data_IF_022411151589
#
_entry.id   IF_022411151589
#
_cell.length_a   1.000
_cell.length_b   1.000
_cell.length_c   1.000
_cell.angle_alpha   90.00
_cell.angle_beta   90.00
_cell.angle_gamma   90.00
#
_symmetry.space_group_name_H-M   'P 1'
#
loop_
_entity.id
_entity.type
_entity.pdbx_description
1 polymer ?
#
# COMPACT_ATOMS: atom_id res chain seq x y z
N UNK A 1 -8.56 -25.72 17.19
CA UNK A 1 -6.32 -25.59 18.55
C UNK A 1 -6.23 -26.61 18.55
N UNK A 2 -5.36 -27.10 17.68
CA UNK A 2 -4.56 -28.06 17.78
C UNK A 2 -3.15 -28.09 16.73
N UNK A 3 -3.48 -26.56 15.81
CA UNK A 3 -2.14 -26.29 14.46
C UNK A 3 -1.23 -25.12 14.80
N UNK A 4 -1.58 -24.50 16.08
CA UNK A 4 -0.73 -23.32 16.35
C UNK A 4 0.79 -23.92 17.00
N UNK A 5 0.24 -24.91 18.37
CA UNK A 5 1.37 -25.24 19.11
C UNK A 5 2.30 -26.10 18.48
N UNK A 6 1.94 -26.59 17.18
CA UNK A 6 2.73 -27.87 16.71
C UNK A 6 4.15 -26.98 15.90
N UNK A 7 4.39 -26.05 14.93
CA UNK A 7 4.74 -24.54 14.42
C UNK A 7 5.80 -24.59 15.26
N UNK A 8 5.29 -23.98 16.63
CA UNK A 8 6.14 -23.23 17.57
C UNK A 8 7.61 -24.20 17.91
N UNK A 9 6.61 -25.54 18.70
CA UNK A 9 7.20 -26.31 19.03
C UNK A 9 8.24 -27.33 17.92
N UNK A 10 8.21 -26.69 16.96
CA UNK A 10 8.98 -27.82 15.64
C UNK A 10 10.13 -26.66 15.73
N UNK A 11 9.95 -25.44 15.66
CA UNK A 11 11.15 -24.40 15.53
C UNK A 11 12.16 -24.38 16.72
N UNK A 12 11.20 -24.58 17.61
CA UNK A 12 12.02 -25.10 19.27
C UNK A 12 12.96 -25.79 19.39
N UNK A 13 12.27 -26.97 18.88
CA UNK A 13 13.02 -28.49 19.09
C UNK A 13 14.09 -28.56 18.05
N UNK A 14 13.92 -27.78 16.93
CA UNK A 14 14.82 -27.57 15.83
C UNK A 14 16.17 -26.64 16.37
N UNK A 15 16.17 -25.85 16.80
CA UNK A 15 17.02 -24.44 17.50
C UNK A 15 17.82 -25.47 18.53
N UNK A 16 17.06 -26.52 19.50
CA UNK A 16 17.18 -26.98 19.93
C UNK A 16 18.31 -28.17 19.55
N UNK A 17 18.02 -28.89 18.80
CA UNK A 17 18.91 -29.92 18.26
C UNK A 17 20.15 -29.47 17.37
N UNK A 18 19.92 -28.01 17.41
CA UNK A 18 21.03 -26.90 16.56
C UNK A 18 22.37 -26.72 18.02
N UNK A 19 21.57 -26.60 18.59
CA UNK A 19 22.48 -26.17 20.12
C UNK A 19 23.08 -27.11 20.35
N UNK A 20 22.37 -28.10 20.49
CA UNK A 20 22.97 -29.70 21.02
C UNK A 20 24.04 -30.25 19.91
N UNK A 21 24.17 -30.25 18.91
CA UNK A 21 24.86 -30.48 17.64
C UNK A 21 26.09 -29.74 17.58
N UNK A 22 26.07 -28.19 17.98
CA UNK A 22 27.54 -27.73 18.10
C UNK A 22 28.02 -27.83 19.45
N UNK A 23 27.07 -28.05 20.80
CA UNK A 23 28.10 -28.69 21.77
C UNK A 23 28.32 -29.52 21.69
N UNK A 24 27.85 -30.79 21.29
CA UNK A 24 28.65 -32.29 21.06
C UNK A 24 29.84 -31.90 19.91
N UNK A 25 29.76 -30.92 19.09
CA UNK A 25 31.38 -30.89 18.86
C UNK A 25 31.85 -30.36 18.97
N UNK A 26 32.14 -29.61 19.53
CA UNK A 26 32.71 -29.05 20.69
C UNK A 26 33.12 -29.64 21.46
N UNK A 27 32.66 -30.71 22.41
CA UNK A 27 33.21 -31.68 23.32
C UNK A 27 33.43 -32.83 23.27
N UNK A 28 33.26 -33.18 21.89
CA UNK A 28 33.89 -34.93 21.40
C UNK A 28 35.03 -34.30 20.62
N UNK A 29 35.65 -33.19 20.16
CA UNK A 29 36.61 -33.00 19.56
C UNK A 29 37.41 -31.81 19.62
N UNK A 30 38.16 -32.18 21.44
CA UNK A 30 39.06 -31.37 21.72
C UNK A 30 40.41 -30.59 21.22
N UNK A 31 40.77 -32.29 20.80
CA UNK A 31 42.47 -32.47 19.80
C UNK A 31 42.47 -32.24 18.80
N UNK A 32 41.77 -32.41 17.83
CA UNK A 32 41.64 -32.38 16.06
C UNK A 32 42.04 -30.67 15.50
N UNK A 33 43.03 -30.43 16.17
CA UNK A 33 43.73 -28.86 15.90
C UNK A 33 45.31 -28.82 15.11
N UNK A 34 45.05 -29.53 14.24
CA UNK A 34 46.49 -29.75 13.74
C UNK A 34 46.27 -29.94 12.21
N UNK A 35 46.16 -28.92 11.27
CA UNK A 35 46.55 -29.13 9.56
C UNK A 35 45.74 -29.38 8.71
N UNK A 36 44.80 -30.54 9.14
CA UNK A 36 43.76 -31.03 7.74
C UNK A 36 42.48 -30.56 8.18
N UNK A 37 42.00 -29.89 9.11
CA UNK A 37 40.37 -29.42 10.02
C UNK A 37 40.49 -28.23 9.24
N UNK A 38 40.98 -27.58 8.35
CA UNK A 38 41.12 -26.26 7.99
C UNK A 38 40.41 -26.06 6.91
N UNK A 39 40.59 -27.19 5.65
CA UNK A 39 39.85 -27.51 4.53
C UNK A 39 38.25 -27.94 5.05
N UNK A 40 38.70 -29.07 5.67
CA UNK A 40 37.28 -29.57 5.93
C UNK A 40 36.44 -28.50 6.39
N UNK A 41 36.54 -27.86 7.21
CA UNK A 41 35.66 -26.16 7.34
C UNK A 41 35.81 -25.27 7.21
N UNK A 42 36.36 -25.16 5.58
CA UNK A 42 36.20 -23.95 4.70
C UNK A 42 35.06 -25.39 3.80
N UNK A 43 35.26 -26.34 3.48
CA UNK A 43 33.97 -26.90 2.33
C UNK A 43 32.67 -27.09 3.63
N UNK A 44 32.55 -27.09 5.02
CA UNK A 44 31.46 -27.03 5.44
C UNK A 44 30.48 -25.93 5.87
N UNK A 45 31.71 -24.41 6.02
CA UNK A 45 31.75 -22.94 5.86
C UNK A 45 30.80 -22.86 4.71
N UNK A 46 31.24 -23.18 3.23
CA UNK A 46 30.68 -23.26 1.86
C UNK A 46 29.73 -23.98 1.89
N UNK A 47 29.33 -25.31 2.69
CA UNK A 47 28.14 -25.87 2.30
C UNK A 47 27.47 -25.28 3.09
N UNK A 48 27.04 -24.75 4.35
CA UNK A 48 26.26 -23.85 5.27
C UNK A 48 26.11 -22.76 4.43
N UNK A 49 27.35 -22.07 3.68
CA UNK A 49 27.34 -20.89 3.13
C UNK A 49 26.07 -20.95 1.88
N UNK A 50 26.16 -22.21 0.89
CA UNK A 50 25.38 -23.02 0.06
C UNK A 50 24.09 -23.20 0.29
N UNK A 51 24.08 -23.74 1.77
CA UNK A 51 22.42 -24.22 2.23
C UNK A 51 22.13 -22.92 2.85
N UNK A 52 22.44 -21.89 3.21
CA UNK A 52 22.36 -20.66 3.75
C UNK A 52 21.66 -20.00 2.01
N UNK A 53 22.60 -19.92 1.46
CA UNK A 53 22.39 -19.11 -0.12
C UNK A 53 20.92 -20.02 -0.78
N UNK A 54 20.89 -21.40 -0.71
CA UNK A 54 19.62 -22.30 -0.77
C UNK A 54 18.62 -22.26 -0.46
N UNK A 55 18.78 -21.85 1.03
CA UNK A 55 17.82 -21.66 2.18
C UNK A 55 17.22 -20.07 2.14
N UNK A 56 18.06 -19.08 1.48
CA UNK A 56 18.12 -17.47 1.11
C UNK A 56 17.02 -17.96 -0.64
N UNK A 57 16.59 -18.84 -0.86
CA UNK A 57 15.57 -18.89 -1.60
C UNK A 57 14.63 -18.25 -0.93
N UNK A 58 14.49 -17.07 -0.65
CA UNK A 58 13.32 -16.19 0.55
C UNK A 58 11.85 -16.96 0.66
N UNK A 59 11.93 -17.29 1.99
CA UNK A 59 10.27 -17.09 2.67
C UNK A 59 10.10 -15.81 2.38
N UNK A 60 10.03 -14.86 0.91
CA UNK A 60 9.64 -14.20 0.64
C UNK A 60 7.81 -14.00 1.65
N UNK A 61 7.69 -13.89 2.52
CA UNK A 61 6.53 -13.54 3.29
C UNK A 61 5.79 -12.59 2.09
N UNK A 62 4.56 -12.92 1.83
CA UNK A 62 4.16 -12.11 1.15
C UNK A 62 3.67 -10.45 1.29
N UNK A 63 4.19 -9.60 0.69
CA UNK A 63 4.04 -7.79 1.32
C UNK A 63 3.07 -7.69 0.51
N UNK A 64 1.87 -7.29 1.31
CA UNK A 64 0.73 -6.64 1.19
C UNK A 64 1.45 -5.31 -0.32
N UNK A 65 0.51 -5.05 -0.99
CA UNK A 65 0.74 -4.14 -2.19
C UNK A 65 -0.17 -3.24 -1.68
N UNK A 66 0.05 -1.86 -2.02
CA UNK A 66 -0.85 -0.88 -2.79
C UNK A 66 -0.88 -0.17 -3.39
N UNK A 67 -2.17 -0.29 -4.60
CA UNK A 67 -2.38 0.12 -5.77
C UNK A 67 -2.90 1.77 -5.99
N UNK A 68 -2.48 2.82 -6.50
CA UNK A 68 -2.30 3.94 -6.54
C UNK A 68 -3.25 4.50 -7.91
N UNK A 69 -4.31 4.88 -8.24
CA UNK A 69 -5.37 5.61 -8.86
C UNK A 69 -4.48 7.35 -9.30
N UNK A 70 -3.83 7.02 -10.60
CA UNK A 70 -2.87 8.28 -10.60
C UNK A 70 -3.46 8.73 -12.30
N UNK A 71 -4.38 8.29 -13.03
CA UNK A 71 -4.52 8.05 -14.71
C UNK A 71 -5.10 9.20 -14.94
N UNK A 72 -6.14 10.02 -13.91
CA UNK A 72 -7.58 10.76 -14.33
C UNK A 72 -6.53 12.33 -14.44
N UNK A 73 -7.47 13.24 -15.33
CA UNK A 73 -7.23 14.20 -15.94
C UNK A 73 -7.22 15.18 -14.82
N UNK A 74 -7.83 15.01 -13.91
CA UNK A 74 -7.89 16.36 -12.82
C UNK A 74 -8.42 17.48 -13.47
N UNK A 75 -9.11 17.96 -13.88
CA UNK A 75 -9.72 18.68 -14.55
C UNK A 75 -10.58 19.98 -13.04
N UNK A 76 -10.96 19.53 -12.03
CA UNK A 76 -10.72 20.42 -11.39
C UNK A 76 -9.66 21.19 -10.42
N UNK A 77 -8.96 21.31 -10.99
CA UNK A 77 -7.13 22.03 -10.22
C UNK A 77 -6.83 21.83 -11.68
N UNK A 78 -7.04 22.64 -12.98
CA UNK A 78 -6.71 22.99 -14.25
C UNK A 78 -5.78 23.83 -14.12
N UNK A 79 -5.47 24.58 -13.06
CA UNK A 79 -4.06 25.66 -12.99
C UNK A 79 -3.20 24.55 -12.81
N UNK A 80 -3.03 23.38 -12.27
CA UNK A 80 -1.99 22.36 -11.78
C UNK A 80 -1.88 21.16 -12.78
N UNK A 81 -3.20 21.04 -13.32
CA UNK A 81 -3.60 19.76 -14.05
C UNK A 81 -2.73 19.65 -15.33
N UNK A 82 -2.84 21.61 -16.21
CA UNK A 82 -2.59 22.11 -17.03
C UNK A 82 -1.13 21.54 -17.28
N UNK A 83 -0.89 21.39 -16.65
CA UNK A 83 1.44 21.06 -16.21
C UNK A 83 1.63 19.96 -16.32
N UNK A 84 0.98 19.10 -15.01
CA UNK A 84 1.14 17.99 -14.58
C UNK A 84 0.18 17.27 -14.00
N UNK A 85 0.11 15.87 -13.77
CA UNK A 85 -1.00 15.13 -13.69
C UNK A 85 -1.30 15.19 -12.22
N UNK A 86 -2.27 14.68 -11.41
CA UNK A 86 -3.21 15.36 -10.17
C UNK A 86 -2.07 14.90 -8.90
N UNK A 87 -1.74 13.86 -8.84
CA UNK A 87 -0.72 13.01 -8.05
C UNK A 87 0.73 13.32 -8.13
N UNK A 88 0.73 14.47 -9.30
CA UNK A 88 2.22 15.35 -8.91
C UNK A 88 2.19 16.55 -8.49
N UNK A 89 1.32 17.25 -8.06
CA UNK A 89 0.59 18.60 -7.51
C UNK A 89 1.54 18.61 -6.49
N UNK A 90 2.53 19.06 -6.05
CA UNK A 90 3.15 19.29 -4.84
C UNK A 90 2.58 19.82 -3.84
N UNK A 91 2.99 19.38 -2.25
CA UNK A 91 3.32 19.70 -1.44
C UNK A 91 4.64 19.82 -0.67
N UNK A 92 4.73 20.92 0.03
CA UNK A 92 6.11 21.11 0.54
C UNK A 92 6.89 20.80 -0.16
N UNK A 93 7.00 20.56 -1.38
CA UNK A 93 8.64 20.50 -2.06
C UNK A 93 8.21 18.76 -2.51
N UNK A 94 6.62 18.34 -2.32
CA UNK A 94 7.09 16.95 -2.81
C UNK A 94 5.54 16.31 -3.47
N UNK A 95 5.58 15.40 -4.29
CA UNK A 95 4.31 15.12 -5.01
C UNK A 95 3.41 14.63 -3.99
N UNK A 96 1.71 15.32 -4.10
CA UNK A 96 0.74 14.48 -3.06
C UNK A 96 1.28 12.95 -2.87
N UNK A 97 1.24 12.30 -4.05
CA UNK A 97 1.44 10.92 -4.10
C UNK A 97 2.79 10.13 -3.32
N UNK A 98 3.66 10.67 -3.54
CA UNK A 98 4.82 10.47 -2.39
C UNK A 98 4.20 10.85 -1.10
N UNK A 99 3.47 11.64 -0.44
CA UNK A 99 2.86 11.44 0.39
C UNK A 99 2.15 10.76 1.21
N UNK A 100 1.08 9.90 0.09
CA UNK A 100 0.60 8.56 -0.21
C UNK A 100 1.41 7.48 0.36
N UNK A 101 2.33 7.69 -0.64
CA UNK A 101 3.38 6.53 -0.32
C UNK A 101 3.81 6.68 0.86
N UNK A 102 4.18 7.34 1.63
CA UNK A 102 5.12 7.66 3.04
C UNK A 102 4.00 7.04 4.41
N UNK A 103 2.81 7.75 3.78
CA UNK A 103 1.40 7.24 4.45
C UNK A 103 1.57 5.47 4.80
N UNK A 104 1.69 5.02 3.86
CA UNK A 104 1.64 3.51 3.46
C UNK A 104 2.58 2.53 3.66
N UNK A 105 4.23 3.58 3.61
CA UNK A 105 5.14 2.68 3.98
C UNK A 105 5.35 3.00 5.73
N UNK A 106 4.85 3.87 6.04
CA UNK A 106 4.92 3.71 7.43
C UNK A 106 4.18 3.21 8.91
N UNK A 107 3.16 2.67 7.59
CA UNK A 107 2.23 1.22 7.96
C UNK A 107 2.26 -0.33 7.54
N UNK A 108 4.40 -0.27 7.05
CA UNK A 108 4.95 -1.40 6.60
C UNK A 108 4.01 -1.89 5.20
N UNK A 109 3.48 -1.17 4.49
CA UNK A 109 3.53 -1.58 3.28
C UNK A 109 4.52 -0.36 2.14
N UNK A 110 5.41 -1.50 1.25
CA UNK A 110 6.70 -0.49 0.89
C UNK A 110 6.23 -0.92 -0.89
N UNK A 111 5.37 -1.85 -1.30
CA UNK A 111 5.39 -2.44 -2.41
C UNK A 111 4.21 -1.39 -3.47
N UNK A 112 4.63 -1.12 -4.19
CA UNK A 112 3.25 0.14 -5.04
C UNK A 112 3.61 -0.24 -6.18
N UNK A 113 1.99 -0.60 -6.38
CA UNK A 113 1.52 -0.63 -7.91
C UNK A 113 0.78 1.08 -8.71
N UNK A 114 1.25 1.86 -9.48
CA UNK A 114 0.68 3.05 -9.50
C UNK A 114 -0.09 3.20 -10.82
N UNK A 115 -1.01 2.85 -10.85
CA UNK A 115 -1.99 3.00 -12.46
C UNK A 115 -1.61 4.24 -12.74
N UNK A 116 -1.01 4.74 -14.47
CA UNK A 116 -0.37 5.72 -15.16
C UNK A 116 -1.47 5.91 -16.21
N UNK A 117 -1.89 6.87 -16.59
CA UNK A 117 -2.86 7.42 -17.49
C UNK A 117 -2.03 8.72 -18.46
N UNK A 118 -3.17 10.03 -18.05
CA UNK A 118 -3.08 10.98 -17.98
C UNK A 118 -1.41 11.63 -17.97
N UNK A 119 -0.66 12.31 -19.10
CA UNK A 119 0.94 12.68 -18.17
C UNK A 119 1.45 11.58 -17.26
N UNK A 120 1.31 10.37 -17.49
CA UNK A 120 1.84 8.95 -16.64
C UNK A 120 3.93 8.96 -16.85
N UNK A 121 3.84 9.68 -17.79
CA UNK A 121 5.51 9.78 -18.18
C UNK A 121 6.21 10.71 -17.05
N UNK A 122 5.67 11.59 -16.47
CA UNK A 122 6.10 12.54 -15.14
C UNK A 122 5.76 11.83 -14.33
N UNK A 123 5.20 11.08 -14.16
CA UNK A 123 5.12 9.92 -12.43
C UNK A 123 6.96 8.82 -12.92
N UNK A 124 6.99 8.65 -14.19
CA UNK A 124 8.12 7.53 -14.73
C UNK A 124 9.49 8.27 -14.43
N UNK A 125 9.28 9.57 -14.78
CA UNK A 125 10.36 10.23 -14.66
C UNK A 125 10.73 10.95 -13.16
N UNK A 126 10.09 11.27 -12.06
CA UNK A 126 10.21 11.53 -10.84
C UNK A 126 10.81 9.97 -10.34
N UNK A 127 10.28 8.62 -10.57
CA UNK A 127 11.05 7.91 -10.01
C UNK A 127 12.18 7.21 -10.38
N UNK A 128 12.75 8.05 -11.87
CA UNK A 128 14.19 7.51 -12.48
C UNK A 128 14.56 8.79 -11.75
N UNK A 129 14.24 9.26 -11.53
CA UNK A 129 15.09 10.39 -10.69
C UNK A 129 15.44 10.53 -9.54
N UNK A 130 14.22 9.67 -9.01
CA UNK A 130 14.47 10.19 -7.49
C UNK A 130 15.79 10.01 -6.58
N UNK A 131 16.63 8.58 -7.34
CA UNK A 131 17.75 9.25 -6.54
C UNK A 131 18.77 10.22 -6.17
N UNK A 132 18.48 10.76 -7.78
CA UNK A 132 19.19 12.32 -7.47
C UNK A 132 18.55 13.33 -7.04
N UNK A 133 17.19 13.59 -6.72
CA UNK A 133 16.49 14.47 -5.92
C UNK A 133 16.68 14.49 -4.52
N UNK A 134 16.83 13.26 -4.06
CA UNK A 134 17.24 12.70 -2.98
C UNK A 134 18.77 12.35 -2.21
N UNK A 135 19.40 12.22 -2.90
CA UNK A 135 20.99 11.02 -2.51
C UNK A 135 21.55 12.46 -3.11
N UNK A 136 22.56 12.94 -1.85
CA UNK A 136 24.19 13.70 -2.41
C UNK A 136 24.75 12.69 -3.41
N UNK A 137 24.67 13.47 -4.85
CA UNK A 137 25.56 12.96 -6.14
C UNK A 137 26.98 13.65 -7.08
N UNK A 138 27.90 13.15 -7.27
CA UNK A 138 29.03 13.43 -7.92
C UNK A 138 29.35 12.71 -9.43
N UNK A 139 28.78 13.56 -10.25
CA UNK A 139 29.58 13.33 -11.54
C UNK A 139 30.89 13.61 -11.86
N UNK A 140 31.12 12.43 -12.60
CA UNK A 140 32.54 12.67 -13.43
C UNK A 140 32.52 12.51 -14.54
N UNK A 141 32.07 13.69 -15.26
CA UNK A 141 31.89 14.11 -16.48
C UNK A 141 32.83 13.49 -17.67
N UNK A 142 34.12 13.09 -17.09
CA UNK A 142 34.91 13.14 -18.06
C UNK A 142 35.25 11.49 -18.16
N UNK A 143 34.44 10.65 -17.40
CA UNK A 143 34.03 9.27 -17.06
C UNK A 143 32.99 8.52 -17.45
N UNK A 144 31.53 9.79 -17.64
CA UNK A 144 30.50 9.49 -17.37
C UNK A 144 30.16 8.31 -16.18
N UNK A 145 30.88 8.63 -15.05
CA UNK A 145 29.96 8.23 -13.65
C UNK A 145 29.91 9.02 -12.66
N UNK A 146 28.30 8.39 -12.28
CA UNK A 146 27.60 8.84 -11.37
C UNK A 146 27.93 8.22 -9.72
N UNK A 147 28.44 8.89 -8.90
CA UNK A 147 28.21 8.08 -7.60
C UNK A 147 27.56 8.75 -6.78
N UNK A 148 26.80 8.10 -5.83
CA UNK A 148 25.60 8.25 -4.79
C UNK A 148 26.58 8.54 -3.46
N UNK A 149 26.40 8.98 -2.68
CA UNK A 149 26.95 9.17 -1.32
C UNK A 149 26.12 8.78 -0.48
N UNK A 150 24.91 9.44 -0.37
CA UNK A 150 24.05 9.62 0.92
C UNK A 150 22.79 9.18 0.37
N UNK A 151 22.65 7.85 0.13
CA UNK A 151 21.10 7.00 0.02
C UNK A 151 19.98 7.49 1.11
N UNK A 152 19.81 8.47 0.62
CA UNK A 152 18.28 8.54 1.89
C UNK A 152 17.08 8.40 1.09
N UNK A 153 17.30 7.26 -0.28
CA UNK A 153 16.10 6.88 -0.77
C UNK A 153 15.33 5.99 -0.01
N UNK A 154 13.86 5.97 -0.21
CA UNK A 154 13.29 5.54 0.64
C UNK A 154 13.01 3.55 -0.20
N UNK A 155 12.60 2.68 0.80
CA UNK A 155 13.45 1.17 0.66
C UNK A 155 11.90 0.53 -0.49
N UNK A 156 11.27 1.23 -1.73
CA UNK A 156 10.15 1.10 -2.19
C UNK A 156 10.72 0.13 -3.27
N UNK A 157 9.51 -0.95 -3.73
CA UNK A 157 9.50 -1.48 -4.87
C UNK A 157 8.17 -0.51 -5.48
N UNK A 158 8.41 0.10 -6.60
CA UNK A 158 7.58 1.03 -7.45
C UNK A 158 7.30 0.47 -8.90
N UNK A 159 6.14 0.08 -9.13
CA UNK A 159 5.67 -1.03 -10.44
C UNK A 159 4.68 0.44 -11.11
N UNK A 160 5.67 1.20 -12.35
CA UNK A 160 4.56 1.85 -13.11
C UNK A 160 4.09 1.78 -14.58
N UNK A 161 2.56 1.17 -13.98
CA UNK A 161 1.65 0.86 -14.97
C UNK A 161 1.25 1.75 -15.80
N UNK A 162 1.11 1.88 -17.22
CA UNK A 162 0.56 2.38 -18.29
C UNK A 162 -0.92 1.61 -18.47
N UNK A 163 -1.80 2.15 -17.60
CA UNK A 163 -3.27 2.08 -17.36
C UNK A 163 -4.55 2.49 -18.67
N UNK A 164 -4.04 2.94 -19.79
CA UNK A 164 -4.60 3.41 -20.78
C UNK A 164 -4.91 5.00 -20.36
N UNK A 165 -5.25 6.15 -20.98
CA UNK A 165 -5.63 7.57 -20.99
C UNK A 165 -6.89 7.49 -20.54
N UNK A 166 -7.87 6.72 -21.74
CA UNK A 166 -9.65 6.97 -21.62
C UNK A 166 -9.72 6.40 -20.29
N UNK A 167 -9.39 5.41 -20.16
CA UNK A 167 -9.94 4.61 -18.70
C UNK A 167 -10.25 4.59 -17.61
N UNK A 168 -11.05 4.20 -16.85
CA UNK A 168 -12.21 4.49 -15.66
C UNK A 168 -11.52 3.97 -14.52
N UNK A 169 -11.68 4.01 -13.62
CA UNK A 169 -11.23 4.02 -12.23
C UNK A 169 -11.11 2.29 -12.18
N UNK A 170 -12.04 1.61 -12.43
CA UNK A 170 -12.42 0.15 -12.35
C UNK A 170 -11.68 -0.53 -13.30
N UNK A 171 -11.82 -0.15 -14.49
CA UNK A 171 -10.73 -0.28 -15.56
C UNK A 171 -9.57 -0.54 -15.41
N UNK A 172 -8.56 0.88 -15.01
CA UNK A 172 -7.18 0.64 -14.21
C UNK A 172 -6.99 -0.37 -13.74
N UNK A 173 -7.59 -0.32 -12.46
CA UNK A 173 -7.63 -1.35 -11.13
C UNK A 173 -7.49 -2.90 -11.73
N UNK A 174 -8.19 -3.28 -13.04
CA UNK A 174 -8.38 -4.79 -13.64
C UNK A 174 -7.25 -4.88 -14.81
N UNK A 175 -6.63 -3.46 -15.18
CA UNK A 175 -5.59 -3.28 -16.41
C UNK A 175 -4.22 -3.82 -15.05
N UNK A 176 -4.16 -4.15 -13.59
CA UNK A 176 -3.03 -3.91 -13.00
C UNK A 176 -3.02 -5.65 -12.20
N UNK A 177 -4.08 -6.04 -12.72
CA UNK A 177 -4.30 -7.57 -12.30
C UNK A 177 -3.43 -8.65 -11.91
N UNK A 178 -1.85 -8.74 -13.42
CA UNK A 178 -0.74 -9.18 -12.76
C UNK A 178 0.42 -8.74 -11.96
N UNK A 179 -0.01 -7.56 -11.50
CA UNK A 179 0.86 -7.35 -10.72
C UNK A 179 0.17 -7.49 -8.87
N UNK A 180 -0.89 -8.28 -9.00
CA UNK A 180 -1.48 -8.28 -7.18
C UNK A 180 -1.00 -9.31 -6.71
N UNK A 181 -0.32 -10.51 -7.60
CA UNK A 181 0.01 -12.25 -6.63
C UNK A 181 -1.27 -12.97 -6.30
N UNK A 182 -2.35 -12.36 -6.74
CA UNK A 182 -3.78 -12.60 -6.36
C UNK A 182 -3.78 -12.84 -4.61
N UNK A 183 -3.33 -11.91 -4.28
CA UNK A 183 -3.51 -11.27 -2.88
C UNK A 183 -4.42 -10.73 -2.41
N UNK A 184 -4.40 -10.52 -1.28
CA UNK A 184 -5.41 -9.13 -0.69
C UNK A 184 -4.47 -7.82 -0.23
N UNK A 185 -4.86 -6.97 -1.15
CA UNK A 185 -4.62 -5.74 -1.41
C UNK A 185 -4.94 -3.92 -1.04
N UNK A 186 -4.11 -3.18 -0.67
CA UNK A 186 -4.54 -1.66 -0.43
C UNK A 186 -4.95 -0.87 -2.00
N UNK A 187 -5.93 -0.43 -1.99
CA UNK A 187 -6.19 0.39 -3.23
C UNK A 187 -6.51 1.92 -2.60
N UNK A 188 -6.26 3.31 -3.09
CA UNK A 188 -6.40 4.46 -3.02
C UNK A 188 -6.31 5.32 -3.77
N UNK A 189 -6.97 6.54 -4.21
CA UNK A 189 -6.99 8.04 -4.69
C UNK A 189 -5.62 8.44 -4.42
N UNK A 190 -5.03 8.69 -5.78
CA UNK A 190 -3.37 9.50 -5.70
C UNK A 190 -3.65 10.96 -5.40
N UNK A 191 -4.87 11.33 -4.42
CA UNK A 191 -5.02 13.02 -4.47
C UNK A 191 -5.85 12.95 -2.55
N UNK A 192 -5.94 12.21 -2.09
CA UNK A 192 -6.35 12.49 -0.74
C UNK A 192 -4.97 11.55 0.69
N UNK A 193 -5.03 12.68 1.58
CA UNK A 193 -3.82 12.48 2.56
C UNK A 193 -4.82 12.29 3.76
N UNK A 194 -4.16 11.80 4.75
CA UNK A 194 -5.00 11.51 6.16
C UNK A 194 -4.22 10.69 6.92
N UNK A 195 -4.26 10.93 8.42
CA UNK A 195 -3.90 10.16 9.70
C UNK A 195 -4.30 8.78 9.65
N UNK A 196 -4.98 8.56 8.30
CA UNK A 196 -5.50 6.81 8.60
C UNK A 196 -4.52 5.87 8.83
N UNK A 197 -5.03 4.82 9.91
CA UNK A 197 -4.35 4.01 10.33
C UNK A 197 -4.34 2.51 8.98
N UNK A 198 -3.45 2.20 8.24
CA UNK A 198 -3.85 1.86 7.61
C UNK A 198 -3.61 -0.14 7.77
N UNK A 199 -2.94 -0.60 8.94
CA UNK A 199 -2.70 -1.31 9.50
C UNK A 199 -4.60 -1.95 10.48
N UNK A 200 -4.57 -0.88 11.23
CA UNK A 200 -6.40 -1.19 11.68
C UNK A 200 -7.54 -1.76 10.70
N UNK A 201 -7.27 -0.60 9.54
CA UNK A 201 -8.16 -0.83 8.20
C UNK A 201 -7.84 -2.25 7.54
N UNK A 202 -6.69 -3.00 7.38
CA UNK A 202 -6.86 -3.86 7.46
C UNK A 202 -7.00 -5.23 8.18
N UNK A 203 -6.71 -5.27 9.44
CA UNK A 203 -7.07 -5.97 10.75
C UNK A 203 -8.79 -5.85 10.24
N UNK A 204 -9.08 -4.82 10.33
CA UNK A 204 -10.76 -4.52 10.57
C UNK A 204 -11.39 -5.65 8.98
N UNK A 205 -11.14 -5.27 7.91
CA UNK A 205 -11.13 -5.77 6.78
C UNK A 205 -11.49 -7.60 7.01
N UNK A 206 -10.40 -8.02 7.44
CA UNK A 206 -10.17 -9.14 7.91
C UNK A 206 -11.22 -10.05 8.77
N UNK A 207 -11.51 -8.88 10.00
CA UNK A 207 -12.28 -9.31 11.08
C UNK A 207 -14.35 -9.14 10.67
N UNK A 208 -14.03 -8.10 9.52
CA UNK A 208 -15.69 -8.30 8.60
C UNK A 208 -15.59 -9.59 7.47
N UNK A 209 -14.43 -9.86 7.18
CA UNK A 209 -14.88 -11.07 6.22
C UNK A 209 -15.42 -10.70 4.37
N UNK A 210 -15.26 -9.07 4.50
CA UNK A 210 -15.81 -8.51 3.35
C UNK A 210 -14.89 -9.02 2.11
N UNK A 211 -15.55 -8.73 1.06
CA UNK A 211 -14.52 -8.68 -0.24
C UNK A 211 -13.67 -7.27 -0.12
N UNK A 212 -14.58 -5.93 0.06
CA UNK A 212 -13.93 -4.63 -0.03
C UNK A 212 -14.10 -4.06 1.44
N UNK A 213 -12.99 -3.64 2.01
CA UNK A 213 -13.35 -2.61 3.11
C UNK A 213 -13.00 -1.07 2.67
N UNK A 214 -13.73 -0.04 2.62
CA UNK A 214 -13.43 1.30 2.01
C UNK A 214 -13.14 2.00 3.41
N UNK A 215 -12.63 3.29 3.70
CA UNK A 215 -12.57 4.55 4.68
C UNK A 215 -13.80 5.18 4.67
N UNK A 216 -14.38 4.84 6.08
CA UNK A 216 -15.41 5.94 6.01
C UNK A 216 -14.99 7.18 6.88
N UNK A 217 -15.13 8.66 6.24
CA UNK A 217 -14.53 10.08 6.68
C UNK A 217 -15.55 11.22 6.70
N UNK A 218 -15.32 11.65 7.47
CA UNK A 218 -16.26 13.13 7.55
C UNK A 218 -15.76 14.44 6.83
N UNK A 219 -15.93 15.22 6.16
CA UNK A 219 -15.54 16.57 5.68
C UNK A 219 -16.47 17.46 6.86
N UNK A 220 -15.71 18.49 6.98
CA UNK A 220 -16.84 19.76 7.43
C UNK A 220 -17.64 20.13 6.04
N UNK A 221 -18.72 20.56 6.70
CA UNK A 221 -19.39 21.11 5.29
C UNK A 221 -19.05 22.77 5.20
N UNK A 222 -19.21 22.92 3.55
CA UNK A 222 -19.48 24.05 2.72
C UNK A 222 -19.72 24.74 2.89
N UNK A 223 -20.92 24.55 3.30
CA UNK A 223 -22.43 25.76 3.36
C UNK A 223 -23.22 25.22 4.43
N UNK A 224 -24.07 26.12 4.35
CA UNK A 224 -25.24 26.03 5.63
C UNK A 224 -26.17 24.69 5.24
N UNK A 225 -26.62 24.02 5.81
CA UNK A 225 -27.47 22.77 5.54
C UNK A 225 -28.99 23.16 6.63
N UNK A 226 -29.93 22.39 6.10
CA UNK A 226 -30.81 22.64 6.35
C UNK A 226 -31.53 21.43 5.80
N UNK A 227 -32.73 21.34 6.50
CA UNK A 227 -33.59 20.03 5.98
C UNK A 227 -34.54 20.81 5.48
N UNK A 228 -35.47 20.62 4.46
CA UNK A 228 -37.03 21.13 4.03
C UNK A 228 -38.06 20.31 3.64
N UNK A 229 -39.31 19.51 4.42
CA UNK A 229 -39.98 18.99 4.11
C UNK A 229 -40.80 19.73 2.64
N UNK A 230 -41.71 18.14 1.43
CA UNK A 230 -42.21 18.82 0.46
C UNK A 230 -43.64 19.93 1.04
N UNK A 231 -43.62 19.88 2.22
CA UNK A 231 -44.99 20.68 2.63
C UNK A 231 -44.71 21.29 3.33
N UNK A 232 -43.43 22.23 3.45
CA UNK A 232 -43.46 23.01 3.94
C UNK A 232 -42.24 23.87 4.06
N UNK A 233 -42.31 25.45 3.41
CA UNK A 233 -41.36 26.65 3.21
C UNK A 233 -40.47 26.52 4.20
N UNK A 234 -40.72 26.79 5.62
CA UNK A 234 -40.34 27.06 6.60
C UNK A 234 -39.21 26.14 7.14
N UNK A 235 -37.85 26.54 7.36
CA UNK A 235 -37.05 26.15 8.04
C UNK A 235 -36.63 25.94 9.26
N UNK A 236 -36.64 24.78 9.77
CA UNK A 236 -36.78 24.39 10.77
C UNK A 236 -35.59 24.23 12.13
N UNK A 237 -34.31 24.13 10.96
CA UNK A 237 -32.98 24.02 11.60
C UNK A 237 -31.56 24.83 10.92
N UNK A 238 -30.80 25.10 10.65
CA UNK A 238 -29.96 25.92 10.14
C UNK A 238 -28.74 26.06 10.63
N UNK A 239 -27.70 24.78 10.06
CA UNK A 239 -26.35 24.57 10.41
C UNK A 239 -25.60 25.29 9.71
N UNK A 240 -24.47 26.36 9.87
CA UNK A 240 -23.47 26.93 8.81
C UNK A 240 -22.32 25.62 9.54
N UNK A 241 -21.42 25.24 8.05
CA UNK A 241 -20.37 24.65 7.94
C UNK A 241 -20.42 23.33 8.87
N UNK A 242 -21.47 22.31 8.66
CA UNK A 242 -21.33 21.37 9.81
C UNK A 242 -20.57 20.31 9.99
N UNK A 243 -19.78 20.05 11.48
CA UNK A 243 -18.76 19.74 11.91
C UNK A 243 -19.01 17.96 12.16
N UNK A 244 -18.44 17.11 12.66
CA UNK A 244 -18.57 15.84 13.19
C UNK A 244 -19.74 15.39 12.58
N UNK A 245 -20.68 14.81 13.74
CA UNK A 245 -21.86 13.99 13.79
C UNK A 245 -22.94 14.08 12.66
N UNK A 246 -22.94 15.56 12.26
CA UNK A 246 -24.10 16.23 11.87
C UNK A 246 -23.59 16.01 9.88
N UNK A 247 -22.28 15.62 9.70
CA UNK A 247 -22.34 15.01 7.91
C UNK A 247 -22.03 13.81 7.71
N UNK A 248 -22.65 13.58 6.73
CA UNK A 248 -22.38 11.92 5.90
C UNK A 248 -21.41 11.67 6.04
N UNK A 249 -21.25 10.24 6.16
CA UNK A 249 -19.74 9.77 5.93
C UNK A 249 -19.87 9.44 4.17
N UNK A 250 -18.41 9.73 4.00
CA UNK A 250 -18.12 9.47 2.78
C UNK A 250 -16.93 8.43 2.30
N UNK A 251 -17.27 8.41 0.87
CA UNK A 251 -15.76 7.41 0.47
C UNK A 251 -14.82 8.02 1.02
N UNK A 252 -13.35 7.65 1.69
CA UNK A 252 -12.09 8.68 1.63
C UNK A 252 -11.22 7.57 0.84
N UNK A 253 -11.34 6.76 0.32
CA UNK A 253 -10.43 5.70 -0.34
C UNK A 253 -9.82 4.60 0.73
N UNK A 254 -8.69 4.72 0.76
CA UNK A 254 -7.99 4.02 1.53
C UNK A 254 -8.46 2.60 1.57
N UNK A 255 -8.72 1.78 0.72
CA UNK A 255 -9.57 0.47 0.43
C UNK A 255 -8.63 -0.86 0.83
N UNK A 256 -8.98 -1.80 1.58
CA UNK A 256 -8.60 -2.86 1.51
C UNK A 256 -9.69 -3.95 0.69
N UNK A 257 -8.81 -4.92 -0.27
CA UNK A 257 -9.46 -5.85 -0.94
C UNK A 257 -9.03 -6.61 -1.51
N UNK A 258 -10.03 -7.74 -1.67
CA UNK A 258 -10.07 -9.12 -2.39
C UNK A 258 -9.41 -9.04 -3.66
N UNK A 259 -8.89 -10.25 -3.84
CA UNK A 259 -8.68 -10.02 -5.28
C UNK A 259 -10.21 -10.70 -5.95
N UNK A 260 -10.84 -11.51 -5.57
CA UNK A 260 -12.04 -11.60 -6.48
C UNK A 260 -13.26 -10.40 -6.98
N UNK A 261 -13.19 -8.97 -6.03
CA UNK A 261 -13.16 -7.57 -6.33
C UNK A 261 -13.36 -7.34 -7.98
N UNK A 262 -12.08 -8.07 -8.81
CA UNK A 262 -11.94 -7.66 -9.86
C UNK A 262 -12.98 -8.11 -10.88
N UNK A 263 -13.38 -9.54 -10.38
CA UNK A 263 -14.22 -9.97 -11.32
C UNK A 263 -16.03 -8.91 -11.48
N UNK A 264 -15.45 -8.26 -10.49
CA UNK A 264 -16.84 -7.11 -10.77
C UNK A 264 -16.86 -5.80 -11.81
N UNK A 265 -15.89 -5.75 -12.65
CA UNK A 265 -15.29 -4.98 -13.47
C UNK A 265 -15.02 -5.55 -14.75
N UNK A 266 -16.17 -5.67 -15.52
CA UNK A 266 -16.55 -5.95 -16.75
C UNK A 266 -15.32 -5.43 -18.07
N UNK A 267 -15.36 -4.02 -17.83
CA UNK A 267 -13.73 -3.42 -19.05
C UNK A 267 -13.52 -2.46 -18.13
N UNK A 268 -12.57 -1.32 -19.47
CA UNK A 268 -12.07 0.30 -19.16
C UNK A 268 -12.95 0.72 -19.01
N UNK A 269 -14.03 0.65 -19.25
CA UNK A 269 -14.93 2.18 -18.79
C UNK A 269 -15.41 1.65 -17.86
N UNK A 270 -15.59 0.72 -17.00
CA UNK A 270 -16.39 0.60 -15.67
C UNK A 270 -15.81 1.50 -14.73
N UNK A 271 -16.24 2.30 -14.30
CA UNK A 271 -15.99 3.22 -12.80
C UNK A 271 -16.28 2.37 -11.53
N UNK A 272 -15.25 2.35 -10.69
CA UNK A 272 -15.02 1.59 -9.59
C UNK A 272 -16.41 1.92 -8.57
N UNK A 273 -16.57 3.27 -8.62
CA UNK A 273 -17.79 3.74 -7.59
C UNK A 273 -18.76 3.56 -7.81
N UNK A 274 -18.99 2.67 -9.30
CA UNK A 274 -20.40 3.11 -9.58
C UNK A 274 -20.79 1.86 -9.26
N UNK A 275 -20.92 0.69 -10.38
CA UNK A 275 -21.49 -0.99 -10.58
C UNK A 275 -20.51 -1.50 -9.55
N UNK A 276 -19.27 -1.36 -9.19
CA UNK A 276 -18.56 -2.18 -8.58
C UNK A 276 -18.98 -2.48 -7.25
N UNK A 277 -18.87 -1.09 -6.48
CA UNK A 277 -19.35 -0.43 -5.44
C UNK A 277 -20.75 -0.67 -5.02
N UNK A 278 -21.46 -0.54 -5.70
CA UNK A 278 -22.96 -0.72 -5.46
C UNK A 278 -23.62 -2.05 -5.58
N UNK A 279 -23.04 -3.23 -6.61
CA UNK A 279 -23.17 -4.53 -6.24
C UNK A 279 -22.33 -5.02 -4.82
N UNK A 280 -21.51 -4.72 -4.32
CA UNK A 280 -20.83 -5.14 -3.26
C UNK A 280 -21.19 -4.67 -1.95
N UNK A 281 -21.77 -3.62 -2.10
CA UNK A 281 -23.03 -2.97 -1.10
C UNK A 281 -23.92 -3.65 -1.06
N UNK A 282 -24.63 -3.38 -2.18
CA UNK A 282 -26.05 -4.39 -2.33
C UNK A 282 -26.46 -6.10 -1.97
N UNK A 283 -25.05 -6.53 -2.14
CA UNK A 283 -24.42 -7.75 -1.94
C UNK A 283 -23.92 -8.22 -0.33
N UNK A 284 -23.86 -7.11 0.64
CA UNK A 284 -23.27 -7.21 1.78
C UNK A 284 -21.87 -7.70 1.60
N UNK A 285 -21.27 -7.17 0.99
CA UNK A 285 -19.90 -7.44 0.74
C UNK A 285 -18.79 -6.48 0.37
N UNK A 286 -19.49 -5.05 1.40
CA UNK A 286 -18.60 -4.02 1.24
C UNK A 286 -18.97 -3.61 2.49
N UNK A 287 -17.53 -3.47 3.63
CA UNK A 287 -17.23 -2.76 4.81
C UNK A 287 -17.07 -1.48 5.02
N UNK A 288 -17.35 -0.66 5.86
CA UNK A 288 -16.60 0.57 5.67
C UNK A 288 -16.16 0.71 7.81
N UNK A 289 -14.60 0.86 7.40
CA UNK A 289 -13.74 1.16 8.44
C UNK A 289 -13.53 2.82 8.83
N UNK A 290 -14.18 3.43 9.87
CA UNK A 290 -14.41 4.42 10.30
C UNK A 290 -13.21 5.22 10.73
N UNK A 291 -12.64 6.48 9.69
CA UNK A 291 -12.23 7.28 10.48
C UNK A 291 -12.39 8.63 10.76
N UNK A 292 -12.17 8.78 11.83
CA UNK A 292 -12.27 10.05 12.75
C UNK A 292 -11.71 11.10 12.61
N UNK A 293 -10.41 10.90 12.13
CA UNK A 293 -8.73 11.68 12.14
C UNK A 293 -9.38 12.33 11.36
N UNK A 294 -7.82 13.51 10.86
CA UNK A 294 -7.97 13.96 9.52
C UNK A 294 -7.91 13.30 8.39
N UNK A 295 -8.27 13.74 7.09
CA UNK A 295 -8.91 13.09 5.82
C UNK A 295 -9.20 14.37 4.90
N UNK A 296 -8.28 14.70 4.09
CA UNK A 296 -8.28 15.94 3.04
C UNK A 296 -7.81 15.63 2.25
N UNK A 297 -8.67 15.79 0.58
CA UNK A 297 -8.55 15.41 -0.66
C UNK A 297 -7.87 16.60 -1.23
N UNK A 298 -6.99 16.85 -2.66
CA UNK A 298 -6.25 17.50 -3.06
C UNK A 298 -7.31 18.24 -4.49
N UNK A 299 -8.55 18.85 -4.30
CA UNK A 299 -9.38 18.71 -5.31
C UNK A 299 -9.24 19.61 -6.25
N UNK A 300 -8.93 21.12 -5.44
CA UNK A 300 -8.93 22.60 -6.14
C UNK A 300 -7.83 23.45 -5.35
N UNK A 301 -7.39 24.41 -6.12
CA UNK A 301 -6.09 25.39 -5.63
C UNK A 301 -6.58 25.65 -3.96
N UNK A 302 -7.48 26.06 -3.26
CA UNK A 302 -8.09 25.81 -2.33
C UNK A 302 -7.37 24.44 -1.46
N UNK A 303 -7.19 23.69 -1.62
CA UNK A 303 -7.08 22.34 -0.90
C UNK A 303 -5.66 22.20 -0.89
N UNK A 304 -5.03 22.71 -1.93
CA UNK A 304 -3.87 22.43 -2.28
C UNK A 304 -2.98 23.46 -1.28
N UNK A 305 -3.58 25.13 -1.33
CA UNK A 305 -3.10 25.69 -0.32
C UNK A 305 -2.86 25.56 1.57
N UNK A 306 -4.55 24.82 1.22
CA UNK A 306 -4.20 24.40 2.88
C UNK A 306 -3.42 23.27 3.35
N UNK A 307 -3.21 22.77 2.36
CA UNK A 307 -2.47 21.41 2.80
C UNK A 307 -0.94 22.13 2.48
N UNK A 308 -0.16 23.07 1.76
CA UNK A 308 0.93 23.77 1.94
C UNK A 308 0.85 24.27 3.22
N UNK A 309 0.21 25.27 3.46
CA UNK A 309 -0.03 25.57 5.04
C UNK A 309 0.36 24.93 6.21
N UNK A 310 -0.85 23.48 6.10
CA UNK A 310 -0.37 22.71 7.42
C UNK A 310 1.21 22.46 7.11
N UNK A 311 2.08 21.65 5.99
CA UNK A 311 3.21 21.20 5.75
C UNK A 311 4.00 22.86 6.36
N UNK A 312 3.76 24.00 5.54
CA UNK A 312 5.05 24.52 6.30
C UNK A 312 4.86 24.84 8.06
N UNK A 313 3.77 25.24 8.82
CA UNK A 313 3.48 25.09 9.96
C UNK A 313 3.60 24.03 10.35
N UNK A 314 4.58 23.42 10.31
CA UNK A 314 4.54 21.72 10.63
C UNK A 314 3.56 21.03 11.70
N UNK A 315 2.25 21.34 11.00
CA UNK A 315 1.32 20.56 11.43
C UNK A 315 0.43 19.71 10.31
N UNK A 316 1.14 19.44 9.82
CA UNK A 316 0.39 18.44 8.40
C UNK A 316 -0.14 17.18 9.20
N UNK A 317 -0.80 16.64 9.65
CA UNK A 317 -1.41 15.51 10.65
C UNK A 317 -1.41 14.56 9.73
N UNK A 318 -1.22 14.24 8.35
CA UNK A 318 -0.75 13.09 7.60
C UNK A 318 0.59 12.83 7.65
N UNK A 319 1.85 13.54 8.11
CA UNK A 319 2.98 13.31 8.20
C UNK A 319 3.16 12.50 9.57
N UNK A 320 2.91 11.04 9.37
CA UNK A 320 3.05 9.89 10.37
C UNK A 320 3.95 9.35 10.50
N UNK A 321 5.17 9.84 9.32
CA UNK A 321 6.46 9.05 9.90
C UNK A 321 7.76 10.57 10.33
N UNK A 322 8.35 9.54 10.84
CA UNK A 322 9.82 10.64 11.19
C UNK A 322 10.89 10.82 10.07
N UNK A 323 11.42 11.98 10.49
CA UNK A 323 12.94 11.42 9.59
C UNK A 323 13.82 11.30 9.46
N UNK A 324 13.88 10.36 10.35
CA UNK A 324 15.22 9.00 10.69
C UNK A 324 14.30 8.06 9.43
N UNK A 325 15.88 7.71 9.03
CA UNK A 325 15.78 6.32 8.16
C UNK A 325 15.24 5.17 9.26
N UNK A 326 15.03 4.48 9.06
CA UNK A 326 13.95 3.38 9.61
C UNK A 326 14.70 2.41 9.28
N UNK A 327 15.78 1.53 9.43
CA UNK A 327 16.20 0.41 9.54
C UNK A 327 14.93 -1.02 8.37
N UNK A 328 14.95 -1.47 7.38
CA UNK A 328 14.07 -2.27 7.32
C UNK A 328 14.09 -3.71 8.07
N UNK A 329 13.24 -3.58 8.67
CA UNK A 329 12.58 -4.60 9.47
C UNK A 329 11.11 -5.21 8.82
N UNK A 330 11.60 -6.90 8.74
CA UNK A 330 10.22 -7.81 8.12
C UNK A 330 8.99 -7.37 9.53
N UNK A 331 8.36 -6.33 9.20
CA UNK A 331 7.14 -6.15 9.95
C UNK A 331 6.21 -7.54 10.89
N UNK A 332 6.64 -8.16 11.67
CA UNK A 332 6.16 -8.97 12.65
C UNK A 332 4.91 -9.04 12.28
N UNK A 333 3.99 -7.83 12.92
CA UNK A 333 2.69 -7.20 12.80
C UNK A 333 2.12 -7.87 11.18
N UNK A 334 3.00 -7.49 10.29
CA UNK A 334 1.96 -7.13 8.91
C UNK A 334 2.40 -8.99 9.01
N UNK A 335 2.92 -9.56 9.16
CA UNK A 335 3.35 -11.10 8.47
C UNK A 335 1.97 -11.77 9.31
N UNK A 336 1.98 -11.45 10.97
CA UNK A 336 1.04 -12.01 11.23
C UNK A 336 -0.54 -11.56 10.91
N UNK A 337 -0.60 -10.50 10.36
CA UNK A 337 -1.59 -10.31 9.69
C UNK A 337 -2.20 -11.37 8.80
N UNK A 338 -1.24 -10.78 7.50
CA UNK A 338 -1.12 -11.54 6.54
C UNK A 338 -1.03 -13.29 6.43
N UNK A 339 -1.16 -13.74 7.83
CA UNK A 339 -0.83 -15.54 7.91
C UNK A 339 -2.10 -15.79 8.02
N UNK A 340 -3.01 -15.08 8.32
CA UNK A 340 -4.40 -15.53 8.93
C UNK A 340 -5.13 -16.12 7.94
N UNK A 341 -5.63 -17.27 7.62
CA UNK A 341 -6.74 -17.91 6.44
C UNK A 341 -7.98 -16.77 6.59
N UNK A 342 -8.60 -16.52 5.49
CA UNK A 342 -9.90 -15.54 5.28
C UNK A 342 -10.36 -17.03 4.59
N UNK A 343 -11.82 -17.21 5.23
CA UNK A 343 -12.40 -18.09 4.46
C UNK A 343 -13.33 -17.58 4.09
N UNK A 344 -13.64 -17.80 2.87
CA UNK A 344 -15.39 -17.08 2.04
C UNK A 344 -16.14 -18.14 2.60
N UNK A 345 -17.58 -17.40 2.22
CA UNK A 345 -18.48 -18.25 3.00
C UNK A 345 -18.62 -19.31 2.04
N UNK A 346 -19.11 -20.66 2.92
CA UNK A 346 -19.36 -21.77 1.89
C UNK A 346 -20.89 -21.68 1.23
N UNK A 347 -20.29 -21.89 0.08
CA UNK A 347 -21.55 -22.41 -1.08
C UNK A 347 -21.47 -21.75 -2.43
N UNK A 348 -20.28 -21.39 -2.85
CA UNK A 348 -20.50 -21.23 -4.22
C UNK A 348 -19.49 -21.88 -5.07
N UNK A 349 -19.66 -22.55 -6.02
CA UNK A 349 -18.92 -23.03 -7.08
C UNK A 349 -18.26 -22.75 -7.32
N UNK A 350 -16.56 -22.60 -7.59
CA UNK A 350 -15.53 -22.02 -8.59
C UNK A 350 -15.39 -22.77 -9.79
N UNK A 351 -16.30 -21.95 -10.72
CA UNK A 351 -15.86 -22.29 -12.28
C UNK A 351 -14.94 -22.92 -12.21
N UNK A 352 -14.46 -24.10 -13.19
CA UNK A 352 -13.25 -24.34 -13.28
C UNK A 352 -12.11 -23.72 -14.39
N UNK A 353 -11.09 -23.17 -14.01
CA UNK A 353 -10.37 -22.72 -15.38
C UNK A 353 -10.56 -23.29 -16.74
N UNK A 354 -11.43 -22.77 -17.84
CA UNK A 354 -11.47 -23.24 -19.30
C UNK A 354 -9.84 -22.51 -19.76
N UNK A 355 -9.18 -23.73 -19.76
CA UNK A 355 -7.87 -23.54 -20.75
C UNK A 355 -8.06 -23.50 -22.15
N UNK A 356 -8.07 -22.14 -22.27
CA UNK A 356 -7.88 -22.17 -24.11
C UNK A 356 -7.00 -21.98 -24.69
N UNK A 357 -6.52 -23.18 -25.25
CA UNK A 357 -5.17 -23.00 -26.07
C UNK A 357 -5.02 -21.76 -27.36
N UNK A 358 -3.56 -21.47 -26.88
CA UNK A 358 -3.02 -20.28 -27.70
C UNK A 358 -2.96 -20.89 -29.03
N UNK A 359 -3.18 -20.18 -29.94
CA UNK A 359 -2.78 -19.89 -31.67
C UNK A 359 -2.40 -18.69 -31.71
#
# INVERSE_FOLDING_TARGET
>A
MYGTLNIFYWYVLNKIIFFIAIVIILFIFPSVLFYDGLVQCKELLLTISLTSAHFSSVITFPTMKAVILAGGYGTRISEESGVRPKPMVEVGGKPILWHILKIYAHHGITDFVICCGYKGHMIKQYFSDYFLHNSDVTFRMDRNEMQIHRNNAEPWTVTLVDTGLETMTGGRLRRVREYLDNETFCLTYGDGVGDVDIRASIRYHQEQKALATLTAVRQPGRFGVFNLTEESSLVSSFTEKPEGGETPWINGGFFVLEPSVLDYIDSDDTVWEKAPLESLASGGKLAAFRHEGFWQPMDTLRDKNLLEEMWHQGRARWKVWNDAPKPLTTDSVLADIMTSPVMAPANERVAAPTIVPAS
#
